data_IF_339867075446
#
_entry.id   IF_339867075446
#
_cell.length_a   1.000
_cell.length_b   1.000
_cell.length_c   1.000
_cell.angle_alpha   90.00
_cell.angle_beta   90.00
_cell.angle_gamma   90.00
#
_symmetry.space_group_name_H-M   'P 1'
#
loop_
_entity.id
_entity.type
_entity.pdbx_description
1 polymer ?
#
# COMPACT_ATOMS: atom_id res chain seq x y z
N UNK A 1 5.48 -9.17 -13.60
CA UNK A 1 3.97 -8.95 -12.94
C UNK A 1 4.13 -8.88 -11.62
N UNK A 2 3.78 -7.83 -11.10
CA UNK A 2 3.66 -7.89 -9.05
C UNK A 2 2.59 -9.25 -9.23
N UNK A 3 3.05 -10.13 -8.50
CA UNK A 3 1.62 -11.06 -8.05
C UNK A 3 1.15 -10.99 -7.75
N UNK A 4 -0.39 -11.04 -7.40
CA UNK A 4 -1.28 -10.23 -6.12
C UNK A 4 -1.34 -10.96 -4.96
N UNK A 5 -0.68 -12.37 -5.15
CA UNK A 5 -0.29 -13.45 -3.93
C UNK A 5 0.44 -13.04 -3.07
N UNK A 6 1.58 -12.23 -3.69
CA UNK A 6 2.64 -11.41 -2.90
C UNK A 6 2.28 -10.16 -2.17
N UNK A 7 1.22 -9.40 -2.49
CA UNK A 7 0.63 -7.99 -2.03
C UNK A 7 -0.13 -8.94 -1.20
N UNK A 8 -1.01 -9.70 -1.24
CA UNK A 8 -1.66 -10.60 -0.06
C UNK A 8 -1.19 -11.13 1.31
N UNK A 9 0.30 -11.25 0.79
CA UNK A 9 1.11 -11.31 2.55
C UNK A 9 1.65 -11.01 2.98
N UNK A 10 1.96 -9.27 2.35
CA UNK A 10 2.73 -7.84 3.01
C UNK A 10 1.36 -7.04 3.05
N UNK A 11 0.10 -6.97 2.44
CA UNK A 11 -0.60 -5.92 2.73
C UNK A 11 -1.30 -6.21 4.42
N UNK A 12 -1.24 -5.56 4.90
CA UNK A 12 -2.15 -5.59 6.77
C UNK A 12 -2.80 -4.33 6.55
N UNK A 13 -3.69 -4.62 7.45
CA UNK A 13 -4.88 -3.19 7.96
C UNK A 13 -5.30 -3.86 9.54
N UNK A 14 -5.47 -2.73 10.11
CA UNK A 14 -5.73 -2.46 11.13
C UNK A 14 -7.37 -2.63 11.39
N UNK A 15 -7.83 -3.58 12.61
CA UNK A 15 -9.10 -4.10 12.41
C UNK A 15 -10.26 -2.84 12.84
N UNK A 16 -9.47 -1.98 13.23
CA UNK A 16 -9.85 -0.47 13.91
C UNK A 16 -10.20 0.98 12.66
N UNK A 17 -8.81 1.05 11.23
CA UNK A 17 -9.13 1.12 10.26
C UNK A 17 -10.04 0.65 9.36
N UNK A 18 -10.01 -0.74 9.38
CA UNK A 18 -11.30 -1.87 8.30
C UNK A 18 -12.36 -1.13 9.26
N UNK A 19 -12.75 -1.12 10.15
CA UNK A 19 -13.87 -0.80 10.60
C UNK A 19 -14.96 0.73 10.76
N UNK A 20 -13.61 1.62 10.65
CA UNK A 20 -13.81 2.80 10.24
C UNK A 20 -14.20 2.64 8.31
N UNK A 21 -13.61 2.30 7.93
CA UNK A 21 -13.88 2.08 6.40
C UNK A 21 -15.76 1.24 5.95
N UNK A 22 -15.49 0.06 6.82
CA UNK A 22 -17.34 -0.26 6.86
C UNK A 22 -17.98 0.53 7.12
N UNK A 23 -17.75 1.61 8.75
CA UNK A 23 -18.56 2.49 8.53
C UNK A 23 -19.18 3.84 8.01
N UNK A 24 -18.24 4.16 7.43
CA UNK A 24 -18.43 4.87 6.19
C UNK A 24 -19.15 4.93 5.39
N UNK A 25 -18.93 3.43 4.94
CA UNK A 25 -19.97 3.22 3.42
C UNK A 25 -21.24 2.54 4.35
N UNK A 26 -21.35 1.90 5.54
CA UNK A 26 -23.04 1.92 5.89
C UNK A 26 -23.81 2.73 5.96
N UNK A 27 -23.22 4.31 6.54
CA UNK A 27 -23.36 5.55 6.69
C UNK A 27 -23.96 6.04 5.65
N UNK A 28 -23.20 6.04 4.75
CA UNK A 28 -23.62 6.42 3.33
C UNK A 28 -24.33 5.81 2.80
N UNK A 29 -24.76 4.34 2.95
CA UNK A 29 -26.20 3.97 2.49
C UNK A 29 -27.25 3.97 3.83
N UNK A 30 -27.31 4.89 4.89
CA UNK A 30 -28.19 4.69 5.57
C UNK A 30 -28.31 3.94 6.51
N UNK A 31 -27.43 2.95 7.02
CA UNK A 31 -27.62 1.69 7.89
C UNK A 31 -26.65 2.19 9.30
N UNK A 32 -26.78 1.91 10.38
CA UNK A 32 -26.41 2.23 11.75
C UNK A 32 -24.90 1.40 11.53
N UNK A 33 -23.98 1.83 12.22
CA UNK A 33 -22.69 2.43 12.70
C UNK A 33 -22.41 0.55 13.47
N UNK A 34 -21.34 -0.34 13.04
CA UNK A 34 -20.96 -1.20 13.63
C UNK A 34 -19.91 -0.91 14.95
N UNK A 35 -20.63 -0.85 15.72
CA UNK A 35 -19.59 -1.29 16.98
C UNK A 35 -18.31 -1.99 17.06
N UNK A 36 -17.11 -1.45 18.01
CA UNK A 36 -15.81 -1.97 17.42
C UNK A 36 -16.08 -3.61 18.59
N UNK A 37 -16.20 -3.70 19.16
CA UNK A 37 -16.91 -4.85 20.14
C UNK A 37 -17.74 -6.13 19.59
N UNK A 38 -18.33 -5.54 18.60
CA UNK A 38 -19.22 -6.71 17.88
C UNK A 38 -18.16 -6.77 17.11
N UNK A 39 -17.74 -5.95 16.06
CA UNK A 39 -16.83 -5.98 15.01
C UNK A 39 -15.42 -6.85 15.69
N UNK A 40 -14.68 -7.06 16.94
CA UNK A 40 -14.19 -7.86 17.05
C UNK A 40 -14.28 -9.22 17.29
N UNK A 41 -15.70 -9.68 18.04
CA UNK A 41 -16.05 -10.73 18.02
C UNK A 41 -16.54 -11.14 16.99
N UNK A 42 -17.08 -11.03 15.25
CA UNK A 42 -17.36 -11.45 14.25
C UNK A 42 -15.57 -11.79 14.01
N UNK A 43 -14.73 -11.22 13.96
CA UNK A 43 -13.23 -10.93 13.42
C UNK A 43 -13.00 -12.41 14.10
N UNK A 44 -12.60 -12.88 15.49
CA UNK A 44 -13.10 -13.68 15.99
C UNK A 44 -13.88 -15.44 15.58
N UNK A 45 -14.98 -15.06 14.91
CA UNK A 45 -15.91 -15.88 14.28
C UNK A 45 -15.55 -16.50 13.08
N UNK A 46 -15.25 -15.45 12.15
CA UNK A 46 -14.15 -15.75 10.59
C UNK A 46 -13.65 -16.16 10.82
N UNK A 47 -12.41 -15.81 11.51
CA UNK A 47 -10.90 -15.80 11.20
C UNK A 47 -10.57 -17.03 12.52
N UNK A 48 -11.30 -17.85 13.19
CA UNK A 48 -11.33 -19.02 14.00
C UNK A 48 -10.19 -19.81 13.63
N UNK A 49 -9.42 -20.83 13.90
CA UNK A 49 -8.05 -21.31 14.05
C UNK A 49 -6.95 -20.67 13.12
N UNK A 50 -6.76 -19.16 12.70
CA UNK A 50 -5.86 -18.74 12.20
C UNK A 50 -5.36 -17.84 13.38
N UNK A 51 -3.64 -17.20 12.76
CA UNK A 51 -2.88 -16.46 13.60
C UNK A 51 -4.02 -15.26 13.07
N UNK A 52 -4.23 -14.84 14.55
CA UNK A 52 -4.16 -13.03 14.61
C UNK A 52 -3.01 -12.47 15.73
N UNK A 53 -2.93 -11.28 15.35
CA UNK A 53 -1.51 -10.54 15.45
C UNK A 53 -2.59 -9.51 16.35
N UNK A 54 -3.07 -9.50 17.32
CA UNK A 54 -3.78 -8.35 18.55
C UNK A 54 -2.94 -7.68 19.14
N UNK A 55 -2.86 -6.46 18.70
CA UNK A 55 -2.91 -5.44 19.92
C UNK A 55 -3.68 -4.66 20.80
N UNK A 56 -3.36 -4.32 22.17
CA UNK A 56 -4.10 -3.22 23.16
C UNK A 56 -4.07 -2.33 23.03
N UNK A 57 -4.71 -1.33 22.77
CA UNK A 57 -4.72 0.29 22.34
C UNK A 57 -5.46 1.06 23.58
N UNK A 58 -4.91 1.58 24.78
CA UNK A 58 -5.48 2.20 25.38
C UNK A 58 -6.18 3.78 24.59
N UNK A 59 -7.61 3.76 25.02
CA UNK A 59 -8.59 4.59 24.27
C UNK A 59 -9.13 5.40 25.87
N UNK A 60 -9.97 6.91 25.10
CA UNK A 60 -10.28 7.37 26.57
C UNK A 60 -11.87 6.43 26.51
N UNK A 61 -12.69 6.67 27.51
CA UNK A 61 -13.55 6.14 27.77
C UNK A 61 -14.86 7.47 27.24
N UNK A 62 -15.67 7.09 26.50
CA UNK A 62 -17.00 7.78 26.28
C UNK A 62 -17.64 8.20 27.73
N UNK A 63 -17.58 9.38 27.73
CA UNK A 63 -18.38 9.88 29.01
C UNK A 63 -17.66 9.72 30.57
N UNK A 64 -16.41 9.15 30.55
CA UNK A 64 -16.09 9.19 32.10
C UNK A 64 -14.80 10.12 31.79
N UNK A 65 -14.02 10.68 33.23
CA UNK A 65 -13.49 11.67 33.13
C UNK A 65 -11.84 11.17 32.57
N UNK A 66 -11.36 12.76 32.01
CA UNK A 66 -10.58 12.18 31.23
C UNK A 66 -9.31 11.19 31.33
N UNK A 67 -9.48 10.54 32.62
CA UNK A 67 -7.86 10.06 33.53
C UNK A 67 -7.82 8.28 33.01
N UNK A 68 -9.91 7.87 32.38
CA UNK A 68 -10.24 6.74 32.35
C UNK A 68 -9.86 6.77 31.33
N UNK A 69 -8.69 5.71 30.71
CA UNK A 69 -8.62 4.39 29.96
C UNK A 69 -8.90 3.27 29.76
N UNK A 70 -10.14 3.10 28.36
CA UNK A 70 -10.21 1.36 28.68
C UNK A 70 -9.47 1.03 27.54
N UNK A 71 -9.18 -0.38 27.73
CA UNK A 71 -8.46 -1.13 26.44
C UNK A 71 -9.27 -1.66 25.66
N UNK A 72 -9.00 -1.23 24.17
CA UNK A 72 -9.50 -2.12 23.17
C UNK A 72 -8.39 -2.72 22.70
N UNK A 73 -9.06 -3.61 22.00
CA UNK A 73 -8.20 -4.64 21.30
C UNK A 73 -8.47 -4.62 19.54
N UNK A 74 -7.36 -4.61 19.03
CA UNK A 74 -7.21 -4.00 17.36
C UNK A 74 -6.32 -5.42 16.79
N UNK A 75 -6.86 -5.83 16.03
CA UNK A 75 -5.98 -7.06 15.26
C UNK A 75 -5.60 -6.42 13.76
N UNK A 76 -3.90 -7.22 13.54
CA UNK A 76 -3.40 -6.68 12.30
C UNK A 76 -3.99 -7.71 11.01
N UNK A 77 -4.70 -7.64 10.46
CA UNK A 77 -5.73 -8.20 9.47
C UNK A 77 -5.00 -8.68 8.23
N UNK A 78 -4.51 -9.40 7.31
CA UNK A 78 -4.06 -9.51 5.85
C UNK A 78 -5.25 -8.94 4.93
N UNK A 79 -4.94 -9.03 3.29
CA UNK A 79 -5.95 -8.47 2.68
C UNK A 79 -6.99 -9.37 2.73
N UNK A 80 -6.29 -11.21 2.26
CA UNK A 80 -7.13 -11.72 2.66
C UNK A 80 -8.26 -12.24 3.99
N UNK A 81 -7.91 -11.80 4.85
CA UNK A 81 -8.90 -12.06 6.11
C UNK A 81 -9.81 -10.18 5.76
N UNK A 82 -9.25 -9.27 5.47
CA UNK A 82 -10.13 -8.22 5.38
C UNK A 82 -11.08 -8.25 4.56
N UNK A 83 -10.52 -9.03 3.20
CA UNK A 83 -11.72 -9.10 2.69
C UNK A 83 -12.98 -10.31 3.20
N UNK A 84 -12.52 -11.22 3.45
CA UNK A 84 -13.05 -12.19 4.25
C UNK A 84 -14.32 -11.58 5.05
N UNK A 85 -13.50 -10.40 5.69
CA UNK A 85 -14.58 -9.54 7.20
C UNK A 85 -15.46 -8.63 6.24
N UNK A 86 -14.98 -8.18 5.12
CA UNK A 86 -16.32 -7.24 3.70
C UNK A 86 -17.36 -8.50 3.71
N UNK A 87 -16.87 -9.80 3.29
CA UNK A 87 -18.24 -10.85 2.86
C UNK A 87 -19.05 -10.55 4.27
N UNK A 88 -18.97 -10.21 5.11
CA UNK A 88 -19.79 -10.49 6.22
C UNK A 88 -21.16 -9.36 6.39
N UNK A 89 -20.79 -8.38 5.27
CA UNK A 89 -22.14 -7.04 5.04
C UNK A 89 -23.04 -7.77 4.58
N UNK A 90 -24.00 -6.42 3.97
CA UNK A 90 -25.18 -6.77 3.24
C UNK A 90 -24.81 -6.50 2.15
N UNK A 91 -25.23 -7.26 0.88
CA UNK A 91 -25.11 -7.09 -0.37
C UNK A 91 -24.40 -6.12 -0.83
N UNK A 92 -25.39 -4.95 -0.62
CA UNK A 92 -24.55 -3.74 -1.31
C UNK A 92 -23.46 -3.13 -0.26
N UNK A 93 -23.62 -3.04 0.85
CA UNK A 93 -21.85 -2.56 1.28
C UNK A 93 -20.45 -3.57 1.09
N UNK A 94 -21.26 -4.97 0.60
CA UNK A 94 -20.13 -6.05 0.66
C UNK A 94 -19.19 -5.44 -0.67
N UNK A 95 -20.05 -4.88 -1.69
CA UNK A 95 -19.65 -5.24 -2.82
C UNK A 95 -18.74 -3.80 -2.83
N UNK A 96 -19.43 -2.74 -2.30
CA UNK A 96 -18.24 -1.37 -1.88
C UNK A 96 -17.14 -1.41 -1.47
N UNK A 97 -17.15 -2.38 -0.07
CA UNK A 97 -16.03 -2.42 0.96
C UNK A 97 -14.92 -3.55 0.46
N UNK A 98 -15.15 -4.82 -0.58
CA UNK A 98 -14.31 -5.22 -1.39
C UNK A 98 -13.99 -4.55 -2.25
N UNK A 99 -14.75 -3.26 -2.95
CA UNK A 99 -13.83 -3.07 -4.42
C UNK A 99 -12.91 -2.10 -3.76
N UNK A 100 -13.13 -1.15 -2.39
CA UNK A 100 -12.44 -0.72 -1.64
C UNK A 100 -11.28 -0.88 -1.21
N UNK A 101 -11.20 -2.34 -0.43
CA UNK A 101 -9.73 -3.01 -0.33
C UNK A 101 -9.13 -3.53 -1.43
N UNK A 102 -9.67 -3.83 -2.55
CA UNK A 102 -9.32 -3.86 -3.59
C UNK A 102 -8.40 -2.73 -4.28
N UNK A 103 -8.74 -1.94 -4.27
CA UNK A 103 -8.32 -0.17 -4.37
C UNK A 103 -6.84 -0.47 -3.54
N UNK A 104 -7.46 0.15 -2.39
CA UNK A 104 -5.76 0.03 -1.88
C UNK A 104 -4.96 -1.01 -1.50
N UNK A 105 -5.32 -2.52 -2.02
CA UNK A 105 -4.21 -3.36 -2.76
C UNK A 105 -3.13 -2.75 -3.42
N UNK A 106 -4.53 -2.29 -4.82
CA UNK A 106 -3.42 -1.67 -5.85
C UNK A 106 -2.34 -0.60 -5.71
N UNK A 107 -3.35 0.02 -5.05
CA UNK A 107 -2.58 1.54 -4.72
C UNK A 107 -1.12 0.90 -3.76
N UNK A 108 -0.86 0.37 -2.80
CA UNK A 108 0.13 -0.24 -2.12
C UNK A 108 1.11 -1.16 -3.12
N UNK A 109 0.58 -2.33 -3.76
CA UNK A 109 1.37 -2.96 -4.95
C UNK A 109 1.95 -1.87 -6.01
N UNK A 110 1.17 -0.78 -6.40
CA UNK A 110 2.04 0.46 -7.39
C UNK A 110 3.21 1.10 -6.70
N UNK A 111 2.88 1.56 -5.26
CA UNK A 111 3.82 2.48 -4.47
C UNK A 111 5.15 1.05 -3.93
N UNK A 112 5.18 0.10 -4.30
CA UNK A 112 5.89 -0.71 -4.49
C UNK A 112 6.86 -0.79 -5.40
N UNK A 113 6.08 -1.20 -6.36
CA UNK A 113 6.66 -1.30 -7.45
C UNK A 113 7.51 0.39 -7.92
N UNK A 114 6.68 1.23 -7.58
CA UNK A 114 7.53 3.03 -8.28
C UNK A 114 8.67 2.57 -6.71
N UNK A 115 8.72 2.29 -5.90
CA UNK A 115 9.83 2.36 -4.94
C UNK A 115 11.17 1.04 -5.59
N UNK A 116 10.74 0.52 -5.93
CA UNK A 116 11.66 -0.79 -6.55
C UNK A 116 11.93 -0.11 -8.00
N UNK A 117 11.42 0.65 -8.63
CA UNK A 117 11.90 1.25 -10.01
C UNK A 117 13.10 2.53 -9.35
N UNK A 118 12.55 2.89 -8.04
CA UNK A 118 13.81 4.22 -7.48
C UNK A 118 15.11 3.27 -7.11
N UNK A 119 14.86 2.19 -6.47
CA UNK A 119 16.20 1.62 -6.12
C UNK A 119 16.70 0.29 -7.39
N UNK A 120 15.92 0.83 -8.10
CA UNK A 120 17.09 0.13 -9.56
C UNK A 120 17.96 1.34 -10.37
N UNK A 121 17.03 2.38 -10.12
CA UNK A 121 17.85 3.69 -10.06
C UNK A 121 18.85 3.94 -9.59
N UNK A 122 18.75 3.77 -8.35
CA UNK A 122 20.38 3.81 -7.20
C UNK A 122 21.41 2.80 -7.82
N UNK A 123 20.96 1.57 -8.03
CA UNK A 123 21.58 0.49 -8.51
C UNK A 123 22.09 0.64 -9.88
N UNK A 124 21.54 1.40 -11.05
CA UNK A 124 22.04 2.07 -12.14
C UNK A 124 23.46 2.75 -11.97
N UNK A 125 23.09 3.76 -10.82
CA UNK A 125 24.48 4.82 -10.49
C UNK A 125 25.28 4.35 -10.10
N UNK A 126 25.16 3.33 -9.53
CA UNK A 126 26.08 2.39 -8.92
C UNK A 126 27.35 2.01 -9.89
N UNK A 127 26.16 0.72 -10.87
CA UNK A 127 26.60 0.06 -12.09
C UNK A 127 27.63 1.48 -12.93
N UNK A 128 27.41 2.21 -12.77
CA UNK A 128 27.82 3.48 -13.79
C UNK A 128 28.94 4.20 -13.83
N UNK A 129 29.06 4.32 -12.13
CA UNK A 129 30.08 4.70 -11.33
C UNK A 129 31.69 3.58 -11.51
N UNK A 130 30.73 2.30 -11.27
CA UNK A 130 32.04 1.12 -11.22
C UNK A 130 32.46 0.91 -12.65
N UNK A 131 32.06 1.95 -13.83
CA UNK A 131 32.54 1.67 -15.49
C UNK A 131 31.21 0.93 -16.07
N UNK A 132 30.74 0.16 -15.40
CA UNK A 132 29.69 -0.67 -16.37
C UNK A 132 28.37 -0.22 -17.00
N UNK A 133 28.74 0.82 -17.87
CA UNK A 133 27.87 1.51 -18.32
C UNK A 133 26.63 1.17 -19.17
N UNK A 134 26.75 -0.33 -19.83
CA UNK A 134 25.75 -1.00 -20.52
C UNK A 134 24.96 -1.35 -19.80
N UNK A 135 25.29 -1.98 -18.42
CA UNK A 135 24.22 -2.56 -17.69
C UNK A 135 23.53 -1.98 -16.86
N UNK A 136 23.93 -0.57 -16.59
CA UNK A 136 23.21 0.68 -15.98
C UNK A 136 22.75 1.17 -16.84
N UNK A 137 23.00 1.73 -18.01
CA UNK A 137 21.69 1.89 -19.31
C UNK A 137 20.39 0.95 -19.53
N UNK A 138 20.96 -0.31 -19.24
CA UNK A 138 19.70 -1.25 -19.79
C UNK A 138 18.86 -1.08 -18.06
N UNK A 139 19.38 -0.95 -17.01
CA UNK A 139 18.49 -1.30 -15.88
C UNK A 139 17.86 0.16 -15.79
N UNK A 140 18.23 1.16 -16.49
CA UNK A 140 17.65 2.65 -16.19
C UNK A 140 16.01 2.22 -17.18
N UNK A 141 16.21 1.42 -18.42
CA UNK A 141 15.08 1.39 -19.34
C UNK A 141 14.35 0.54 -19.15
N UNK A 142 14.98 -0.79 -17.96
CA UNK A 142 13.72 -1.67 -17.29
C UNK A 142 12.75 -0.98 -16.06
N UNK A 143 13.60 0.21 -15.85
CA UNK A 143 13.05 1.19 -14.76
C UNK A 143 11.92 1.70 -15.11
N UNK A 144 12.23 2.54 -16.07
CA UNK A 144 11.28 3.20 -17.01
C UNK A 144 9.84 2.52 -17.56
N UNK A 145 10.11 1.38 -18.19
CA UNK A 145 9.31 1.03 -18.41
C UNK A 145 8.35 0.36 -17.25
N UNK A 146 8.81 -0.32 -16.24
CA UNK A 146 7.96 -0.94 -15.33
C UNK A 146 7.59 0.17 -14.23
N UNK A 147 7.94 1.56 -14.54
CA UNK A 147 7.16 2.87 -13.71
C UNK A 147 5.70 3.20 -14.04
N UNK A 148 5.45 2.61 -13.33
CA UNK A 148 3.45 2.93 -13.20
C UNK A 148 3.32 3.69 -12.80
N UNK A 149 2.62 5.58 -13.07
CA UNK A 149 1.99 6.14 -12.19
C UNK A 149 0.98 5.61 -11.52
N UNK A 150 0.10 5.92 -10.61
CA UNK A 150 -1.06 5.87 -9.64
C UNK A 150 -1.81 7.10 -10.60
N UNK A 151 -2.76 6.32 -11.76
CA UNK A 151 -3.46 7.37 -12.13
C UNK A 151 -4.56 7.79 -11.24
N UNK A 152 -4.08 9.34 -11.36
CA UNK A 152 -5.31 10.52 -10.90
C UNK A 152 -6.59 10.42 -9.95
N UNK A 153 -7.23 9.63 -9.32
CA UNK A 153 -8.06 9.76 -8.76
C UNK A 153 -7.79 10.00 -7.35
N UNK A 154 -6.50 9.86 -6.41
CA UNK A 154 -6.03 10.12 -5.30
C UNK A 154 -5.10 11.00 -5.50
N UNK A 155 -5.18 12.47 -5.56
CA UNK A 155 -3.84 13.34 -5.74
C UNK A 155 -2.81 12.99 -4.73
N UNK A 156 -2.68 12.92 -3.35
CA UNK A 156 -2.34 12.58 -2.38
C UNK A 156 -1.28 11.96 -2.77
N UNK A 157 -1.36 10.55 -3.78
CA UNK A 157 -0.41 9.42 -4.22
C UNK A 157 0.73 9.89 -4.85
N UNK A 158 0.14 10.93 -5.66
CA UNK A 158 1.19 11.35 -6.73
C UNK A 158 2.61 12.38 -6.53
N UNK A 159 2.41 12.43 -5.20
CA UNK A 159 3.63 13.40 -4.30
C UNK A 159 4.60 11.98 -3.56
N UNK A 160 4.45 10.60 -3.17
CA UNK A 160 5.26 9.97 -2.63
C UNK A 160 5.75 8.92 -3.95
N UNK A 161 4.98 9.75 -5.29
CA UNK A 161 6.34 8.79 -7.04
C UNK A 161 6.75 10.23 -7.39
N UNK A 162 6.99 11.35 -6.68
CA UNK A 162 7.83 12.18 -7.66
C UNK A 162 9.37 11.98 -7.38
N UNK A 163 9.68 11.48 -6.40
CA UNK A 163 10.88 10.96 -5.87
C UNK A 163 11.99 9.90 -7.10
N UNK A 164 11.00 8.97 -6.93
CA UNK A 164 11.41 7.53 -7.78
C UNK A 164 11.20 7.97 -9.66
N UNK A 165 10.53 8.81 -9.62
CA UNK A 165 10.68 9.52 -10.78
C UNK A 165 11.67 10.56 -11.19
N UNK A 166 11.69 11.41 -10.60
CA UNK A 166 13.31 12.21 -10.82
C UNK A 166 14.11 11.55 -10.67
N UNK A 167 14.63 10.46 -10.06
CA UNK A 167 15.75 9.85 -9.57
C UNK A 167 16.12 8.52 -11.00
N UNK A 168 15.26 8.36 -11.72
CA UNK A 168 15.39 7.77 -12.94
C UNK A 168 15.79 8.48 -13.68
N UNK A 169 14.70 10.08 -14.02
CA UNK A 169 15.24 10.51 -15.06
C UNK A 169 16.88 11.25 -14.51
N UNK A 170 17.08 11.64 -13.59
CA UNK A 170 18.60 12.28 -13.40
C UNK A 170 19.97 10.63 -13.81
N UNK A 171 18.96 10.34 -12.91
CA UNK A 171 20.56 8.98 -13.37
C UNK A 171 20.69 8.82 -14.89
N UNK A 172 19.74 8.68 -15.61
CA UNK A 172 19.48 8.44 -16.99
C UNK A 172 20.16 9.58 -17.70
N UNK A 173 19.98 10.48 -17.42
CA UNK A 173 20.36 11.76 -18.08
C UNK A 173 22.37 11.36 -17.28
N UNK A 174 22.61 11.35 -16.28
CA UNK A 174 23.97 10.81 -16.43
C UNK A 174 24.54 9.89 -17.05
N UNK A 175 24.08 8.65 -16.98
CA UNK A 175 24.78 7.52 -17.69
C UNK A 175 24.71 8.24 -19.05
N UNK A 176 24.03 8.82 -19.51
CA UNK A 176 24.06 9.30 -20.76
C UNK A 176 24.99 10.38 -21.37
N UNK A 177 25.34 11.22 -19.86
CA UNK A 177 26.58 11.61 -20.33
C UNK A 177 27.74 11.10 -20.32
N UNK A 178 27.77 9.58 -19.59
CA UNK A 178 28.97 9.51 -18.89
C UNK A 178 29.11 7.81 -20.73
N UNK A 179 28.41 8.02 -21.53
CA UNK A 179 28.13 7.19 -22.69
C UNK A 179 28.06 8.01 -24.11
N UNK A 180 28.31 9.43 -23.47
CA UNK A 180 29.02 10.61 -24.56
C UNK A 180 30.46 10.81 -24.54
N UNK A 181 31.30 9.56 -23.95
CA UNK A 181 33.00 10.00 -24.38
C UNK A 181 33.21 8.91 -25.53
N UNK A 182 33.26 10.58 -26.49
CA UNK A 182 33.38 10.34 -28.00
C UNK A 182 32.57 8.87 -28.59
N UNK A 183 31.37 9.35 -29.33
CA UNK A 183 30.40 8.80 -30.24
C UNK A 183 30.90 9.54 -32.28
N UNK A 184 31.95 10.79 -31.91
CA UNK A 184 32.09 11.71 -33.21
C UNK A 184 33.22 12.30 -32.78
N UNK A 185 34.03 11.68 -33.46
CA UNK A 185 35.60 12.55 -33.58
C UNK A 185 35.27 13.16 -34.59
N UNK A 186 36.34 14.13 -34.38
CA UNK A 186 36.53 16.10 -35.18
C UNK A 186 35.84 15.90 -36.42
#
# INVERSE_FOLDING_TARGET
>A
MFDLVQVDSEWRIRSDELLELINQIRKAEGLNELKNDRFNAKIRDELEGEFLEAHKMRVQADGKAANFRKEKEVYSLTGNQALRMGMRETKRIRAKVVERIQQLRLEVSQLKLIQQCGQMADRALELANDGKLKDAANLIVLAERQYKPISSQAGVNLNSCKPSKRKIKSTGKYIGSLLQINLFPE
#
